data_IF_463885768264
#
_entry.id   IF_463885768264
#
_cell.length_a   1.000
_cell.length_b   1.000
_cell.length_c   1.000
_cell.angle_alpha   90.00
_cell.angle_beta   90.00
_cell.angle_gamma   90.00
#
_symmetry.space_group_name_H-M   'P 1'
#
loop_
_entity.id
_entity.type
_entity.pdbx_description
1 polymer ?
#
# COMPACT_ATOMS: atom_id res chain seq x y z
N UNK A 1 -2.63 7.65 45.23
CA UNK A 1 -2.05 7.93 44.14
C UNK A 1 -1.54 7.96 42.79
N UNK A 2 -2.49 8.86 42.05
CA UNK A 2 -2.35 8.43 40.49
C UNK A 2 -1.52 9.04 39.92
N UNK A 3 -0.02 8.80 39.18
CA UNK A 3 0.90 9.28 38.63
C UNK A 3 1.11 9.09 37.47
N UNK A 4 -0.19 9.83 36.33
CA UNK A 4 -0.32 9.57 35.63
C UNK A 4 -0.81 10.79 34.83
N UNK A 5 -0.48 11.74 35.08
CA UNK A 5 -0.92 13.58 34.71
C UNK A 5 0.08 13.22 33.38
N UNK A 6 1.58 13.40 33.66
CA UNK A 6 2.94 13.68 32.75
C UNK A 6 2.95 12.78 31.36
N UNK A 7 2.68 12.18 31.65
CA UNK A 7 2.36 11.39 29.69
C UNK A 7 1.25 11.64 28.88
N UNK A 8 0.12 11.79 29.64
CA UNK A 8 -1.04 12.56 28.95
C UNK A 8 -0.13 14.08 28.44
N UNK A 9 0.27 14.73 29.08
CA UNK A 9 0.72 16.02 28.55
C UNK A 9 1.87 16.04 27.69
N UNK A 10 2.26 14.91 27.35
CA UNK A 10 3.48 15.00 26.61
C UNK A 10 2.81 14.57 25.11
N UNK A 11 2.18 13.62 25.83
CA UNK A 11 0.90 13.50 24.12
C UNK A 11 0.18 14.44 23.21
N UNK A 12 -0.56 15.18 24.16
CA UNK A 12 -1.00 16.69 23.38
C UNK A 12 -0.21 17.50 22.82
N UNK A 13 1.48 17.52 23.59
CA UNK A 13 2.46 18.46 23.03
C UNK A 13 2.46 18.19 21.72
N UNK A 14 2.73 17.03 21.52
CA UNK A 14 2.81 16.21 20.16
C UNK A 14 1.51 16.27 19.20
N UNK A 15 0.73 16.57 19.33
CA UNK A 15 -0.54 16.60 18.58
C UNK A 15 -0.61 18.23 18.17
N UNK A 16 -0.06 18.56 18.90
CA UNK A 16 -0.08 20.72 18.64
C UNK A 16 0.94 20.87 17.86
N UNK A 17 1.90 19.93 17.55
CA UNK A 17 3.48 20.84 16.92
C UNK A 17 3.59 20.11 15.45
N UNK A 18 2.61 19.82 14.85
CA UNK A 18 2.61 19.49 13.64
C UNK A 18 2.70 20.42 12.09
N UNK A 19 3.64 20.75 12.31
CA UNK A 19 3.92 22.04 10.93
C UNK A 19 3.13 21.33 9.45
N UNK A 20 2.10 22.09 8.75
CA UNK A 20 1.84 22.06 7.43
C UNK A 20 2.82 23.01 7.41
N UNK A 21 3.33 22.45 5.99
CA UNK A 21 4.12 23.10 4.68
C UNK A 21 3.62 22.76 3.38
N UNK A 22 3.16 24.11 3.08
CA UNK A 22 2.12 23.90 1.84
C UNK A 22 2.68 25.25 0.80
N UNK A 23 3.83 24.84 0.11
CA UNK A 23 4.44 25.52 -0.74
C UNK A 23 3.64 26.21 -2.17
N UNK A 24 3.49 27.32 -1.64
CA UNK A 24 2.68 28.46 -2.64
C UNK A 24 3.77 28.45 -3.92
N UNK A 25 3.34 27.67 -5.10
CA UNK A 25 3.86 28.06 -6.39
C UNK A 25 3.47 29.60 -6.77
N UNK A 26 3.47 30.64 -6.56
CA UNK A 26 3.49 32.12 -7.28
C UNK A 26 4.33 32.01 -8.39
N UNK A 27 3.43 31.44 -9.51
CA UNK A 27 3.64 32.10 -11.46
C UNK A 27 3.11 33.06 -11.49
N UNK A 28 4.15 34.10 -11.88
CA UNK A 28 4.09 35.74 -12.13
C UNK A 28 3.24 35.42 -13.59
N UNK A 29 2.03 36.30 -13.69
CA UNK A 29 1.93 37.12 -15.06
C UNK A 29 2.98 37.93 -15.79
N UNK A 30 3.26 37.55 -16.97
CA UNK A 30 3.98 38.57 -18.00
C UNK A 30 3.01 38.71 -19.29
N UNK A 31 2.65 39.74 -19.24
CA UNK A 31 2.47 40.77 -20.67
C UNK A 31 2.06 40.10 -21.91
N UNK A 32 0.60 40.58 -21.44
CA UNK A 32 -0.31 40.80 -23.47
C UNK A 32 0.80 41.61 -24.08
N UNK A 33 1.44 41.24 -25.19
CA UNK A 33 1.28 41.22 -26.54
C UNK A 33 0.36 41.18 -27.20
N UNK A 34 -0.10 41.89 -28.51
CA UNK A 34 -0.78 41.95 -29.65
C UNK A 34 -0.08 41.34 -30.80
N UNK A 35 -0.21 40.14 -30.79
CA UNK A 35 0.18 39.49 -32.30
C UNK A 35 -1.08 39.58 -33.38
N UNK A 36 -0.35 39.65 -34.47
CA UNK A 36 -1.41 39.85 -35.40
C UNK A 36 -1.02 38.29 -35.90
N UNK A 37 -2.89 37.97 -36.46
CA UNK A 37 -3.12 36.79 -36.62
C UNK A 37 -2.35 35.86 -38.09
N UNK A 38 -1.20 35.04 -37.60
CA UNK A 38 -0.55 34.12 -38.59
C UNK A 38 -1.48 33.22 -38.60
N UNK A 39 -2.12 33.00 -39.60
CA UNK A 39 -2.65 31.25 -40.17
C UNK A 39 -1.49 30.30 -40.18
N UNK A 40 -1.33 29.91 -39.04
CA UNK A 40 -0.10 28.58 -39.31
C UNK A 40 -0.86 27.73 -39.71
N UNK A 41 -0.52 27.08 -40.38
CA UNK A 41 -1.35 25.45 -41.00
C UNK A 41 -0.54 24.36 -40.35
N UNK A 42 -1.13 24.13 -39.40
CA UNK A 42 -1.41 23.22 -38.25
C UNK A 42 -0.74 21.92 -39.57
N UNK A 43 0.27 21.55 -39.20
CA UNK A 43 0.31 20.14 -39.86
C UNK A 43 0.17 19.10 -38.77
N UNK A 44 -0.34 18.12 -38.93
CA UNK A 44 -0.91 17.23 -38.14
C UNK A 44 -0.21 16.30 -38.55
N UNK A 45 1.14 16.22 -38.15
CA UNK A 45 2.22 14.86 -38.18
C UNK A 45 1.54 14.10 -36.53
N UNK A 46 1.09 12.45 -37.46
CA UNK A 46 0.55 11.87 -36.42
C UNK A 46 1.87 11.70 -35.13
N UNK A 47 1.72 11.74 -33.93
CA UNK A 47 2.44 11.39 -33.03
C UNK A 47 2.43 10.10 -33.06
N UNK A 48 3.60 9.22 -33.36
CA UNK A 48 3.66 7.80 -33.09
C UNK A 48 3.85 7.95 -31.55
N UNK A 49 3.06 7.12 -31.07
CA UNK A 49 3.25 6.70 -29.18
C UNK A 49 4.02 5.51 -28.70
N UNK A 50 5.23 5.97 -28.64
CA UNK A 50 6.36 5.43 -27.96
C UNK A 50 5.79 4.73 -27.47
N UNK A 51 5.41 3.35 -27.20
CA UNK A 51 4.92 2.43 -25.66
C UNK A 51 6.30 2.11 -24.82
N UNK A 52 6.33 3.16 -23.54
CA UNK A 52 6.93 3.13 -23.02
C UNK A 52 6.92 1.11 -22.39
N UNK A 53 8.08 0.65 -22.14
CA UNK A 53 7.99 -0.63 -21.40
C UNK A 53 9.04 -0.50 -20.18
N UNK A 54 7.52 -0.67 -19.19
CA UNK A 54 7.64 0.07 -17.62
C UNK A 54 7.69 -1.55 -17.01
N UNK A 55 9.03 -1.58 -16.89
CA UNK A 55 9.27 -3.24 -15.96
C UNK A 55 8.85 -2.87 -14.69
N UNK A 56 7.58 -3.88 -14.53
CA UNK A 56 7.52 -3.94 -13.19
C UNK A 56 8.14 -5.32 -11.89
N UNK A 57 7.40 -5.14 -10.83
CA UNK A 57 7.90 -6.03 -9.77
C UNK A 57 7.38 -6.76 -9.14
N UNK A 58 7.83 -8.09 -9.10
CA UNK A 58 6.65 -8.65 -8.17
C UNK A 58 7.13 -8.61 -6.50
N UNK A 59 6.13 -8.24 -5.71
CA UNK A 59 6.97 -8.23 -4.44
C UNK A 59 5.37 -9.11 -3.92
N UNK A 60 6.02 -9.70 -2.50
CA UNK A 60 4.80 -10.18 -1.27
C UNK A 60 6.26 -9.88 0.10
N UNK A 61 4.63 -9.60 0.87
CA UNK A 61 5.37 -9.20 2.34
C UNK A 61 4.18 -10.18 3.30
N UNK A 62 4.50 -10.63 3.97
CA UNK A 62 4.39 -11.58 5.04
C UNK A 62 4.40 -11.33 6.30
N UNK A 63 3.47 -11.04 7.11
CA UNK A 63 3.17 -10.21 8.71
C UNK A 63 4.10 -11.10 9.75
N UNK A 64 3.97 -12.46 9.33
CA UNK A 64 4.45 -13.59 10.28
C UNK A 64 5.56 -14.14 10.13
N UNK A 65 6.24 -14.10 8.68
CA UNK A 65 7.38 -14.13 8.23
C UNK A 65 6.96 -15.71 8.01
N UNK A 66 6.22 -16.16 7.48
CA UNK A 66 6.22 -17.78 6.57
C UNK A 66 4.95 -18.60 7.09
N UNK A 67 5.35 -19.38 7.48
CA UNK A 67 4.38 -20.88 7.88
C UNK A 67 4.22 -20.71 9.23
N UNK A 68 3.01 -19.83 9.72
CA UNK A 68 3.41 -19.38 11.45
C UNK A 68 1.49 -19.87 11.57
N UNK A 69 1.22 -20.82 11.78
CA UNK A 69 -0.43 -21.28 12.28
C UNK A 69 -0.79 -20.80 13.21
N UNK A 70 -0.23 -20.54 14.35
CA UNK A 70 -0.28 -19.90 16.14
C UNK A 70 -0.26 -18.51 16.18
N UNK A 71 -0.06 -17.46 14.94
CA UNK A 71 -0.06 -16.19 14.93
C UNK A 71 -1.19 -15.38 13.41
N UNK A 72 -2.15 -14.67 14.06
CA UNK A 72 -2.83 -14.24 13.18
C UNK A 72 -1.96 -13.39 11.88
N UNK A 73 -1.57 -13.79 10.69
CA UNK A 73 -1.12 -13.80 9.72
C UNK A 73 -1.54 -12.94 8.80
N UNK A 74 -0.97 -12.46 7.65
CA UNK A 74 -1.38 -12.40 6.57
C UNK A 74 -0.42 -11.56 5.29
N UNK A 75 -1.06 -11.67 4.41
CA UNK A 75 -0.17 -11.40 3.03
C UNK A 75 -0.31 -10.13 2.01
N UNK A 76 0.33 -9.44 2.08
CA UNK A 76 0.32 -8.36 0.84
C UNK A 76 1.08 -7.90 -0.10
N UNK A 77 0.96 -7.51 -1.50
CA UNK A 77 1.94 -7.01 -2.26
C UNK A 77 1.29 -6.63 -3.82
N UNK A 78 2.40 -6.94 -4.60
CA UNK A 78 2.06 -6.68 -5.91
C UNK A 78 2.32 -7.67 -6.76
N UNK A 79 1.65 -7.96 -7.89
CA UNK A 79 1.92 -8.93 -9.11
C UNK A 79 2.90 -8.16 -10.10
N UNK A 80 3.39 -8.72 -11.05
CA UNK A 80 3.91 -8.26 -12.34
C UNK A 80 3.40 -7.50 -13.60
N UNK A 81 2.01 -6.92 -13.06
CA UNK A 81 1.56 -6.29 -13.59
C UNK A 81 1.00 -5.24 -13.09
N UNK A 82 1.36 -4.70 -11.84
CA UNK A 82 1.06 -3.75 -10.86
C UNK A 82 -0.19 -3.97 -9.89
N UNK A 83 -0.86 -5.29 -10.31
CA UNK A 83 -2.19 -5.29 -9.46
C UNK A 83 -1.70 -5.60 -8.10
N UNK A 84 -2.42 -4.55 -6.99
CA UNK A 84 -2.14 -5.27 -5.47
C UNK A 84 -2.72 -6.50 -5.37
N UNK A 85 -2.63 -6.83 -4.39
CA UNK A 85 -3.25 -7.89 -3.76
C UNK A 85 -2.92 -8.03 -2.26
N UNK A 86 -3.81 -8.94 -1.26
CA UNK A 86 -4.09 -8.61 -0.31
C UNK A 86 -4.89 -10.21 0.06
N UNK A 87 -4.44 -10.57 1.08
CA UNK A 87 -4.63 -11.85 1.80
C UNK A 87 -4.51 -12.22 3.34
N UNK A 88 -5.88 -12.74 4.35
CA UNK A 88 -4.95 -12.76 5.75
C UNK A 88 -5.30 -14.07 6.12
N UNK A 89 -4.71 -14.81 6.63
CA UNK A 89 -5.20 -16.40 7.35
C UNK A 89 -6.35 -15.73 7.84
N UNK A 90 -7.12 -17.51 7.89
CA UNK A 90 -8.74 -17.55 8.27
C UNK A 90 -9.15 -18.72 8.76
N UNK A 91 -9.44 -18.63 9.74
CA UNK A 91 -10.29 -20.26 10.39
C UNK A 91 -11.74 -20.64 8.95
N UNK A 92 -11.39 -21.76 8.43
CA UNK A 92 -12.19 -22.23 7.35
C UNK A 92 -13.59 -22.59 8.51
N UNK A 93 -12.89 -23.17 9.29
CA UNK A 93 -14.39 -23.41 10.70
C UNK A 93 -12.98 -23.88 11.76
N UNK A 94 -13.85 -24.33 13.08
CA UNK A 94 -13.05 -24.48 14.09
C UNK A 94 -11.84 -25.63 14.61
N UNK A 95 -11.92 -26.46 13.22
CA UNK A 95 -11.16 -27.78 12.59
C UNK A 95 -9.94 -27.16 11.71
N UNK A 96 -9.84 -25.94 11.39
CA UNK A 96 -9.24 -25.77 9.89
C UNK A 96 -8.90 -24.55 9.65
N UNK A 97 -7.72 -24.16 9.51
CA UNK A 97 -7.05 -23.21 8.97
C UNK A 97 -6.53 -22.63 7.87
N UNK A 98 -6.92 -21.72 7.28
CA UNK A 98 -5.97 -21.43 5.78
C UNK A 98 -4.91 -20.35 6.29
N UNK A 99 -3.69 -20.88 5.87
CA UNK A 99 -2.12 -19.86 6.00
C UNK A 99 -2.19 -19.55 4.63
N UNK A 100 -1.95 -18.16 4.47
CA UNK A 100 -1.28 -17.30 3.34
C UNK A 100 -0.16 -17.42 3.79
N UNK A 101 1.13 -17.30 3.07
CA UNK A 101 2.48 -17.05 3.30
C UNK A 101 3.13 -16.69 1.99
N UNK A 102 4.37 -16.08 1.67
CA UNK A 102 4.86 -15.72 0.54
C UNK A 102 6.20 -16.86 0.51
N UNK A 103 6.17 -16.94 -0.84
CA UNK A 103 7.05 -18.07 -0.98
C UNK A 103 8.04 -17.92 -2.50
N UNK A 104 9.02 -17.36 -2.76
CA UNK A 104 9.57 -16.84 -3.50
C UNK A 104 8.96 -15.39 -4.36
N UNK A 105 8.50 -14.64 -3.39
CA UNK A 105 7.53 -13.14 -3.69
C UNK A 105 6.59 -13.45 -4.45
N UNK A 106 6.12 -14.85 -4.13
CA UNK A 106 5.14 -15.21 -4.43
C UNK A 106 3.61 -15.67 -3.40
N UNK A 107 2.37 -15.40 -3.23
CA UNK A 107 1.23 -15.58 -2.56
C UNK A 107 1.15 -17.02 -2.50
N UNK A 108 1.19 -17.67 -1.39
CA UNK A 108 0.98 -19.07 -1.19
C UNK A 108 0.10 -19.09 -0.26
N UNK A 109 -0.71 -20.40 -0.33
CA UNK A 109 -1.91 -20.81 0.81
C UNK A 109 -1.47 -22.31 0.83
N UNK A 110 -1.87 -22.91 2.03
CA UNK A 110 -1.63 -24.00 2.55
C UNK A 110 -2.87 -24.24 3.46
N UNK A 111 -3.70 -25.25 4.04
CA UNK A 111 -4.47 -25.64 4.86
C UNK A 111 -4.20 -26.43 6.14
N UNK A 112 -4.21 -25.81 7.22
CA UNK A 112 -3.90 -26.72 8.74
C UNK A 112 -4.92 -27.27 9.40
N UNK A 113 -4.72 -28.68 9.80
CA UNK A 113 -5.54 -29.03 11.14
C UNK A 113 -5.07 -28.39 12.78
N UNK A 114 -6.33 -27.61 13.06
CA UNK A 114 -6.13 -27.23 14.38
C UNK A 114 -6.80 -28.09 15.38
N UNK A 115 -5.76 -29.36 16.05
CA UNK A 115 -6.59 -30.13 17.04
C UNK A 115 -7.22 -29.36 18.29
N UNK A 116 -6.67 -28.09 18.38
CA UNK A 116 -7.39 -27.55 19.66
C UNK A 116 -8.22 -26.51 19.73
N UNK A 117 -8.79 -26.12 18.42
CA UNK A 117 -9.50 -25.19 17.62
C UNK A 117 -8.99 -24.00 17.04
N UNK A 118 -9.69 -23.36 16.16
CA UNK A 118 -9.30 -22.14 15.25
C UNK A 118 -10.09 -21.07 15.78
N UNK A 119 -9.27 -20.19 16.08
CA UNK A 119 -9.94 -19.01 16.81
C UNK A 119 -9.24 -17.74 16.38
N UNK A 120 -9.96 -16.53 16.29
CA UNK A 120 -9.21 -15.36 16.08
C UNK A 120 -7.93 -15.53 14.88
N UNK A 121 -8.81 -16.35 13.56
CA UNK A 121 -7.57 -16.30 12.36
C UNK A 121 -6.39 -17.24 12.47
N UNK A 122 -6.23 -17.94 13.85
CA UNK A 122 -5.09 -18.77 14.00
C UNK A 122 -5.15 -20.16 14.92
N UNK A 123 -4.87 -21.29 15.01
CA UNK A 123 -4.67 -22.31 15.60
C UNK A 123 -4.23 -21.46 17.53
N UNK A 124 -5.27 -22.46 18.18
CA UNK A 124 -4.84 -22.52 19.59
C UNK A 124 -3.39 -23.77 20.05
#
# INVERSE_FOLDING_TARGET
MEKTPLLLFILLIILISGCSNESNITGATTALTSVEPIEEEIIDEPIEEEKENITTVRLCHDTDNGIVRWVKGKIFGFYDNATRFEFNDYCQNFNYLWEFYCEEENPKQQIFLCTNGCEDDHCL
#
